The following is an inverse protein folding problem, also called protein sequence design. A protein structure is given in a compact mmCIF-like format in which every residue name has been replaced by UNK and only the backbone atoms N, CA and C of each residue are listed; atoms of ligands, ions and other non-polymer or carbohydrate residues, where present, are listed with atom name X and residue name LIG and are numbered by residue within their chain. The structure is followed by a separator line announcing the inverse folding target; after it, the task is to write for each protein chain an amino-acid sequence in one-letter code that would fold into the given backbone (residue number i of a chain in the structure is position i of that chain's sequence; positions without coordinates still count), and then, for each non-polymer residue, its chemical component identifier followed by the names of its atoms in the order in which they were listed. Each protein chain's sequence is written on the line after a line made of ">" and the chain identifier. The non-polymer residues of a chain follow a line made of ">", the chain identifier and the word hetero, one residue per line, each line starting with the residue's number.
data_IF_341417881911
#
_entry.id   IF_341417881911
#
_cell.length_a   1.000
_cell.length_b   1.000
_cell.length_c   1.000
_cell.angle_alpha   90.00
_cell.angle_beta   90.00
_cell.angle_gamma   90.00
#
_symmetry.space_group_name_H-M   'P 1'
#
loop_
_entity.id
_entity.type
_entity.pdbx_description
1 polymer ?
#
# COMPACT_ATOMS: atom_id res chain seq x y z
N UNK A 1 24.96 22.37 -5.30
CA UNK A 1 24.51 21.03 -4.74
C UNK A 1 24.02 20.68 -6.50
N UNK A 2 23.98 19.65 -7.02
CA UNK A 2 23.43 18.92 -7.97
C UNK A 2 22.08 18.01 -7.07
N UNK A 3 21.31 18.59 -7.32
CA UNK A 3 20.16 17.87 -7.01
C UNK A 3 19.89 16.49 -7.28
N UNK A 4 20.23 15.30 -6.31
CA UNK A 4 19.97 13.88 -6.51
C UNK A 4 18.31 13.59 -7.40
N UNK A 5 17.99 13.25 -8.25
CA UNK A 5 17.07 12.78 -8.68
C UNK A 5 16.91 11.45 -7.91
N UNK A 6 16.51 11.37 -6.64
CA UNK A 6 16.68 10.16 -5.59
C UNK A 6 15.26 9.33 -6.53
N UNK A 7 15.73 8.02 -7.05
CA UNK A 7 14.47 7.19 -7.46
C UNK A 7 14.18 6.45 -6.80
N UNK A 8 13.08 7.05 -6.27
CA UNK A 8 12.53 6.29 -5.02
C UNK A 8 12.12 4.59 -5.36
N UNK A 9 12.26 4.33 -6.42
CA UNK A 9 12.30 2.38 -6.79
C UNK A 9 13.98 1.68 -6.74
N UNK A 10 13.47 0.98 -6.10
CA UNK A 10 14.61 -0.13 -6.19
C UNK A 10 14.38 -1.43 -5.68
N UNK A 11 15.21 -2.73 -6.47
CA UNK A 11 15.14 -3.84 -5.60
C UNK A 11 15.41 -4.48 -4.06
N UNK A 12 14.33 -4.86 -3.36
CA UNK A 12 14.85 -5.29 -2.06
C UNK A 12 15.45 -6.82 -1.89
N UNK A 13 16.25 -7.08 -1.31
CA UNK A 13 16.74 -8.20 -1.17
C UNK A 13 16.44 -8.73 0.59
N UNK A 14 15.76 -9.82 0.56
CA UNK A 14 15.00 -10.04 1.82
C UNK A 14 16.64 -10.73 3.21
N UNK A 15 16.20 -10.88 3.93
CA UNK A 15 17.49 -11.64 4.61
C UNK A 15 16.71 -12.43 5.21
N UNK A 16 15.11 -12.58 5.39
CA UNK A 16 14.64 -14.16 5.57
C UNK A 16 13.77 -14.30 4.60
N UNK A 17 14.35 -14.84 3.28
CA UNK A 17 13.46 -15.18 2.00
C UNK A 17 12.53 -16.48 1.97
N UNK A 18 12.43 -16.98 3.23
CA UNK A 18 11.36 -17.85 4.02
C UNK A 18 10.07 -17.45 4.42
N UNK A 19 10.26 -15.93 4.24
CA UNK A 19 8.99 -15.40 4.61
C UNK A 19 8.55 -14.30 4.01
N UNK A 20 8.76 -14.45 2.26
CA UNK A 20 8.16 -13.84 1.50
C UNK A 20 7.42 -14.92 0.53
N UNK A 21 6.27 -14.55 0.20
CA UNK A 21 5.31 -15.46 -0.60
C UNK A 21 5.31 -14.64 -2.05
N UNK A 22 6.40 -15.25 -2.59
CA UNK A 22 6.37 -15.10 -3.70
C UNK A 22 7.88 -15.15 -4.65
N UNK A 23 8.43 -14.30 -5.19
CA UNK A 23 9.52 -14.75 -6.00
C UNK A 23 10.90 -13.72 -5.55
N UNK A 24 11.31 -14.25 -4.48
CA UNK A 24 12.22 -13.95 -3.52
C UNK A 24 13.58 -12.72 -4.08
N UNK A 25 13.58 -13.22 -5.59
CA UNK A 25 14.81 -12.85 -6.26
C UNK A 25 14.55 -11.11 -7.34
N UNK A 26 13.22 -10.95 -7.10
CA UNK A 26 12.37 -9.84 -7.57
C UNK A 26 11.54 -8.90 -7.38
N UNK A 27 12.16 -9.08 -5.62
CA UNK A 27 11.20 -7.93 -4.73
C UNK A 27 11.43 -6.35 -5.20
N UNK A 28 10.72 -5.50 -5.60
CA UNK A 28 10.38 -3.90 -5.87
C UNK A 28 9.59 -3.46 -4.68
N UNK A 29 10.48 -2.21 -4.83
CA UNK A 29 9.55 -0.95 -3.98
C UNK A 29 9.65 -0.16 -5.15
N UNK A 30 8.47 0.59 -4.93
CA UNK A 30 7.92 2.18 -5.43
C UNK A 30 8.24 2.92 -4.76
N UNK A 31 8.23 3.24 -3.10
CA UNK A 31 8.73 4.17 -2.14
C UNK A 31 9.58 3.80 -1.12
N UNK A 32 9.94 4.82 -0.82
CA UNK A 32 11.03 4.76 0.49
C UNK A 32 10.05 3.85 1.63
N UNK A 33 8.87 4.17 1.34
CA UNK A 33 8.30 3.55 2.49
C UNK A 33 7.72 2.42 2.56
N UNK A 34 7.59 1.90 1.20
CA UNK A 34 7.05 0.66 1.29
C UNK A 34 8.75 -0.15 1.38
N UNK A 35 10.05 0.35 1.25
CA UNK A 35 11.11 -0.46 1.43
C UNK A 35 11.23 -0.34 2.76
N UNK A 36 10.74 0.73 3.28
CA UNK A 36 10.34 0.54 5.49
C UNK A 36 9.92 -0.63 6.02
N UNK A 37 9.06 -0.74 4.60
CA UNK A 37 7.74 -2.03 5.07
C UNK A 37 8.29 -3.11 5.57
N UNK A 38 8.99 -3.29 4.17
CA UNK A 38 9.85 -4.32 3.58
C UNK A 38 10.76 -4.82 4.87
N UNK A 39 11.80 -3.90 5.23
CA UNK A 39 12.51 -3.86 5.81
C UNK A 39 11.96 -4.63 7.57
N UNK A 40 10.93 -4.25 7.71
CA UNK A 40 10.08 -4.36 8.95
C UNK A 40 9.59 -5.72 8.92
N UNK A 41 8.43 -6.27 7.79
CA UNK A 41 8.36 -7.39 7.62
C UNK A 41 8.70 -8.53 7.62
N UNK A 42 10.37 -8.24 7.11
CA UNK A 42 11.34 -9.25 7.05
C UNK A 42 12.09 -9.25 8.47
N UNK A 43 12.06 -8.78 9.48
CA UNK A 43 13.35 -8.81 10.55
C UNK A 43 11.89 -8.73 11.37
N UNK A 44 11.00 -8.45 11.44
CA UNK A 44 9.91 -8.89 13.10
C UNK A 44 9.79 -10.48 13.06
N UNK A 45 9.59 -10.99 14.08
CA UNK A 45 9.81 -12.56 14.06
C UNK A 45 7.75 -12.86 14.26
N UNK A 46 7.06 -11.84 14.85
CA UNK A 46 5.63 -11.94 14.18
C UNK A 46 5.22 -12.24 13.21
N UNK A 47 5.77 -11.54 12.44
CA UNK A 47 5.34 -11.63 10.75
C UNK A 47 5.89 -13.23 10.22
N UNK A 48 4.93 -13.84 9.81
CA UNK A 48 5.17 -15.02 9.15
C UNK A 48 5.06 -15.07 7.85
N UNK A 49 4.52 -14.59 7.38
CA UNK A 49 4.60 -14.60 5.60
C UNK A 49 4.15 -12.98 5.41
N UNK A 50 4.98 -12.52 3.94
CA UNK A 50 4.49 -11.09 3.53
C UNK A 50 4.77 -11.33 1.99
N UNK A 51 4.07 -10.51 1.02
CA UNK A 51 4.03 -10.31 -0.55
C UNK A 51 3.57 -9.02 -0.77
N UNK A 52 4.51 -8.65 -1.73
CA UNK A 52 4.28 -7.51 -2.20
C UNK A 52 3.21 -7.41 -3.60
N UNK A 53 2.48 -6.71 -4.50
CA UNK A 53 2.02 -6.46 -5.41
C UNK A 53 1.28 -7.76 -5.97
N UNK A 54 0.94 -8.63 -5.36
CA UNK A 54 0.96 -10.13 -5.91
C UNK A 54 -0.54 -10.35 -5.73
N UNK A 55 -1.72 -9.62 -5.13
CA UNK A 55 -3.23 -9.46 -5.02
C UNK A 55 -3.82 -8.74 -6.27
N UNK A 56 -4.71 -9.19 -7.12
CA UNK A 56 -5.36 -8.47 -7.80
C UNK A 56 -6.97 -8.52 -6.91
N UNK A 57 -6.79 -7.31 -6.99
CA UNK A 57 -8.72 -7.35 -6.51
C UNK A 57 -9.31 -5.99 -7.67
N UNK A 58 -10.16 -6.83 -7.93
CA UNK A 58 -11.05 -6.12 -9.23
C UNK A 58 -12.02 -5.00 -8.59
N UNK A 59 -12.29 -4.01 -9.33
CA UNK A 59 -13.14 -2.34 -8.62
C UNK A 59 -13.58 -1.86 -9.72
N UNK A 60 -15.07 -0.92 -9.55
CA UNK A 60 -15.15 -0.46 -10.58
C UNK A 60 -15.21 0.80 -10.69
N UNK A 61 -14.50 1.75 -11.52
CA UNK A 61 -14.20 3.04 -11.27
C UNK A 61 -14.88 3.81 -11.69
N UNK A 62 -15.73 4.58 -10.99
CA UNK A 62 -16.79 5.58 -11.05
C UNK A 62 -16.27 6.75 -12.03
N UNK A 63 -15.24 7.66 -11.54
CA UNK A 63 -15.10 8.46 -12.56
C UNK A 63 -14.77 7.98 -14.06
N UNK A 64 -14.41 6.73 -14.31
CA UNK A 64 -14.13 6.04 -15.86
C UNK A 64 -15.25 5.10 -16.37
N UNK A 65 -16.41 4.93 -15.71
CA UNK A 65 -17.35 3.83 -15.96
C UNK A 65 -16.77 2.32 -16.22
N UNK A 66 -15.39 1.69 -15.67
CA UNK A 66 -14.27 1.09 -16.34
C UNK A 66 -14.47 0.13 -14.92
N UNK A 67 -14.51 -1.21 -15.66
CA UNK A 67 -13.92 -2.06 -14.44
C UNK A 67 -12.38 -2.25 -14.72
N UNK A 68 -11.77 -2.34 -13.30
CA UNK A 68 -10.31 -2.02 -12.97
C UNK A 68 -9.38 -3.23 -12.42
N UNK A 69 -8.43 -3.40 -12.35
CA UNK A 69 -7.78 -4.35 -11.21
C UNK A 69 -6.96 -3.22 -9.93
N UNK A 70 -6.76 -3.34 -8.81
CA UNK A 70 -5.82 -2.43 -8.12
C UNK A 70 -5.38 -3.91 -7.30
N UNK A 71 -4.19 -3.59 -7.27
CA UNK A 71 -2.64 -3.80 -6.85
C UNK A 71 -2.38 -3.50 -5.34
N UNK A 72 -2.96 -3.96 -4.46
CA UNK A 72 -2.07 -3.49 -3.14
C UNK A 72 -1.03 -3.16 -2.97
N UNK A 73 -0.02 -2.45 -1.38
CA UNK A 73 1.18 -2.80 -1.67
C UNK A 73 1.42 -3.98 -0.87
N UNK A 74 0.94 -4.61 -0.05
CA UNK A 74 0.91 -6.03 0.58
C UNK A 74 0.11 -6.66 1.40
N UNK A 75 0.31 -7.96 1.37
CA UNK A 75 -0.41 -8.86 2.09
C UNK A 75 0.40 -9.38 3.05
N UNK A 76 0.12 -9.34 4.46
CA UNK A 76 0.81 -9.84 5.41
C UNK A 76 0.47 -11.16 6.34
N UNK A 77 0.73 -11.62 6.91
CA UNK A 77 0.32 -13.17 8.21
C UNK A 77 1.21 -12.65 8.97
N UNK A 78 0.79 -12.33 10.35
CA UNK A 78 0.87 -11.89 11.64
C UNK A 78 0.32 -13.12 12.59
N UNK A 79 1.69 -13.56 13.56
CA UNK A 79 0.95 -14.27 14.72
C UNK A 79 0.90 -13.06 15.81
N UNK A 80 -0.43 -13.42 16.29
CA UNK A 80 -0.09 -12.01 17.51
C UNK A 80 0.19 -12.97 18.65
N UNK A 81 0.58 -12.10 20.02
CA UNK A 81 1.01 -12.65 21.17
C UNK A 81 -0.02 -13.60 22.18
N UNK A 82 -1.08 -13.65 21.92
CA UNK A 82 -1.94 -14.73 22.25
C UNK A 82 -2.09 -15.60 21.55
N UNK A 83 -1.11 -16.17 20.19
CA UNK A 83 -0.84 -16.96 19.33
C UNK A 83 -1.30 -17.30 18.39
N UNK A 84 -2.85 -15.94 18.05
CA UNK A 84 -3.62 -16.33 16.37
C UNK A 84 -2.79 -16.00 15.53
N UNK A 85 -3.04 -16.19 14.05
CA UNK A 85 -2.78 -15.63 13.22
C UNK A 85 -3.74 -14.68 12.27
N UNK A 86 -3.73 -13.47 12.26
CA UNK A 86 -4.25 -11.93 11.38
C UNK A 86 -3.58 -12.08 10.06
N UNK A 87 -4.71 -12.39 9.09
CA UNK A 87 -4.05 -11.63 7.77
C UNK A 87 -4.50 -10.26 7.66
N UNK A 88 -3.44 -9.20 6.78
CA UNK A 88 -3.68 -8.21 6.85
C UNK A 88 -3.28 -7.47 5.41
N UNK A 89 -4.11 -6.83 4.23
CA UNK A 89 -4.13 -6.47 3.23
C UNK A 89 -3.49 -4.95 3.19
N UNK A 90 -3.06 -4.36 3.13
CA UNK A 90 -2.13 -3.13 3.56
C UNK A 90 -1.68 -1.87 2.21
N UNK A 91 -2.07 -1.18 2.66
CA UNK A 91 -2.04 -0.10 1.38
C UNK A 91 -0.51 1.16 1.88
N UNK A 92 0.35 1.66 1.69
CA UNK A 92 1.26 2.58 2.22
C UNK A 92 1.01 3.64 1.39
N UNK A 93 0.54 4.67 2.20
CA UNK A 93 0.19 6.49 1.12
C UNK A 93 0.43 7.47 2.09
N UNK A 94 0.98 8.75 1.95
CA UNK A 94 0.90 9.39 2.59
C UNK A 94 -0.49 9.99 3.27
N UNK A 95 -0.75 10.40 4.23
CA UNK A 95 -1.71 11.66 4.78
C UNK A 95 -2.69 12.14 4.14
N UNK A 96 -1.67 12.87 3.31
CA UNK A 96 -2.42 13.65 2.41
C UNK A 96 -3.18 13.58 1.68
N UNK A 97 -2.75 12.34 1.08
CA UNK A 97 -3.46 11.72 -0.21
C UNK A 97 -5.23 11.08 -0.11
N UNK A 98 -5.05 10.92 1.44
CA UNK A 98 -6.29 10.98 2.14
C UNK A 98 -7.98 11.44 2.23
N UNK A 99 -6.83 12.79 2.14
CA UNK A 99 -7.76 14.08 2.12
C UNK A 99 -8.15 14.44 0.96
N UNK A 100 -9.80 15.15 0.31
CA UNK A 100 -10.35 15.43 -0.80
C UNK A 100 -9.54 16.75 -1.40
N UNK A 101 -9.00 16.74 -2.46
CA UNK A 101 -8.19 17.74 -2.77
C UNK A 101 -9.02 18.87 -2.61
N UNK A 102 -8.26 20.39 -2.17
CA UNK A 102 -8.74 21.65 -1.85
C UNK A 102 -8.52 22.43 -2.92
N UNK A 103 -9.56 23.33 -3.35
CA UNK A 103 -9.18 24.54 -4.39
C UNK A 103 -8.19 25.71 -3.06
N UNK A 104 -7.89 26.44 -3.93
CA UNK A 104 -6.76 27.63 -3.51
C UNK A 104 -6.39 28.19 -4.47
N UNK A 105 -6.13 29.77 -3.78
CA UNK A 105 -5.27 30.65 -4.49
C UNK A 105 -4.10 29.86 -5.67
N UNK A 106 -4.41 30.16 -7.09
CA UNK A 106 -3.50 29.96 -7.81
C UNK A 106 -3.11 28.91 -8.35
N UNK A 107 -4.16 27.63 -7.85
CA UNK A 107 -4.38 26.39 -8.36
C UNK A 107 -5.47 26.44 -9.39
N UNK A 108 -4.73 26.01 -10.54
CA UNK A 108 -5.99 25.75 -11.96
C UNK A 108 -6.77 24.88 -11.88
N UNK A 109 -7.73 25.29 -12.15
CA UNK A 109 -8.99 24.12 -12.11
C UNK A 109 -9.06 22.85 -12.37
N UNK A 110 -8.48 22.45 -13.77
CA UNK A 110 -8.03 21.28 -14.06
C UNK A 110 -6.98 20.32 -13.64
N UNK A 111 -6.34 20.86 -12.48
CA UNK A 111 -5.71 20.34 -11.57
C UNK A 111 -6.36 19.78 -10.02
N UNK A 112 -7.34 20.40 -10.14
CA UNK A 112 -8.05 20.37 -8.82
C UNK A 112 -9.18 19.04 -9.27
N UNK A 113 -9.30 18.98 -10.50
CA UNK A 113 -10.35 18.41 -11.15
C UNK A 113 -9.55 17.26 -11.83
N UNK A 114 -8.05 17.07 -11.86
CA UNK A 114 -7.91 15.89 -11.83
C UNK A 114 -6.94 15.05 -10.88
N UNK A 115 -6.90 15.66 -9.53
CA UNK A 115 -6.28 15.36 -8.34
C UNK A 115 -8.39 14.51 -7.82
N UNK A 116 -9.26 15.07 -8.06
CA UNK A 116 -10.43 14.65 -7.65
C UNK A 116 -10.73 13.50 -7.94
N UNK A 117 -10.72 13.37 -9.65
CA UNK A 117 -10.75 11.97 -10.44
C UNK A 117 -9.66 11.08 -9.68
N UNK A 118 -8.48 11.41 -9.07
CA UNK A 118 -7.13 10.18 -8.51
C UNK A 118 -8.19 10.02 -7.14
N UNK A 119 -8.51 10.60 -6.48
CA UNK A 119 -9.30 10.88 -5.32
C UNK A 119 -10.14 10.03 -5.01
N UNK A 120 -10.81 10.32 -6.07
CA UNK A 120 -12.16 9.02 -6.09
C UNK A 120 -12.20 7.88 -6.83
N UNK A 121 -10.99 7.29 -7.42
CA UNK A 121 -10.72 6.31 -8.11
C UNK A 121 -9.77 5.60 -6.57
N UNK A 122 -9.02 6.39 -5.91
CA UNK A 122 -8.46 5.53 -4.60
C UNK A 122 -9.99 4.92 -3.89
N UNK A 123 -10.96 6.14 -3.47
CA UNK A 123 -11.98 5.68 -2.75
C UNK A 123 -12.66 4.23 -3.38
N UNK A 124 -12.94 4.13 -4.28
CA UNK A 124 -13.03 2.82 -5.70
C UNK A 124 -12.51 1.59 -4.74
N UNK A 125 -11.34 1.65 -5.29
CA UNK A 125 -10.11 0.87 -5.14
C UNK A 125 -10.78 0.48 -3.43
N UNK A 126 -10.39 1.46 -2.39
CA UNK A 126 -10.73 1.03 -0.81
C UNK A 126 -11.76 0.23 -0.62
N UNK A 127 -12.86 0.99 -1.19
CA UNK A 127 -14.64 0.34 -0.93
C UNK A 127 -14.08 -1.07 -1.41
N UNK A 128 -13.39 -1.55 -2.43
CA UNK A 128 -13.57 -2.84 -3.08
C UNK A 128 -12.67 -3.59 -2.26
N UNK A 129 -11.37 -3.08 -1.85
CA UNK A 129 -10.59 -3.75 -0.97
C UNK A 129 -11.08 -3.45 0.15
N UNK A 130 -11.80 -3.68 1.02
CA UNK A 130 -12.47 -3.89 2.66
C UNK A 130 -13.54 -4.79 2.10
N UNK A 131 -14.50 -4.34 1.14
CA UNK A 131 -15.28 -5.68 0.69
C UNK A 131 -15.02 -7.23 0.47
N UNK A 132 -13.81 -6.96 -0.14
CA UNK A 132 -13.05 -8.44 -0.49
C UNK A 132 -11.99 -8.61 0.57
N UNK A 133 -11.64 -8.13 1.56
CA UNK A 133 -11.33 -8.49 2.81
C UNK A 133 -12.15 -8.75 3.84
N UNK A 134 -13.34 -8.58 4.15
CA UNK A 134 -14.05 -8.86 4.93
C UNK A 134 -15.17 -9.92 4.78
N UNK A 135 -15.24 -10.32 3.31
CA UNK A 135 -15.70 -11.73 2.63
C UNK A 135 -14.33 -13.06 3.14
N UNK A 136 -13.33 -12.36 3.85
CA UNK A 136 -12.10 -13.12 3.91
C UNK A 136 -11.55 -13.17 5.19
N UNK A 137 -12.46 -12.63 5.81
CA UNK A 137 -11.61 -12.39 7.54
C UNK A 137 -10.07 -11.52 7.45
N UNK A 138 -10.07 -11.09 6.55
CA UNK A 138 -8.89 -10.28 6.57
C UNK A 138 -8.71 -8.95 6.95
N UNK A 139 -7.66 -8.27 7.54
CA UNK A 139 -8.29 -6.94 8.18
C UNK A 139 -7.29 -5.82 6.74
N UNK A 140 -7.97 -4.79 6.31
CA UNK A 140 -7.97 -3.97 5.23
C UNK A 140 -7.27 -2.91 6.06
N UNK A 141 -6.20 -2.25 6.02
CA UNK A 141 -5.05 -1.62 6.48
C UNK A 141 -4.69 -0.30 5.73
N UNK A 142 -4.10 0.97 6.08
CA UNK A 142 -3.78 1.98 5.08
C UNK A 142 -2.77 2.70 6.01
N UNK A 143 -1.33 3.19 5.91
CA UNK A 143 -0.27 2.41 6.84
C UNK A 143 0.26 4.14 6.04
N UNK A 144 0.40 5.12 6.99
CA UNK A 144 0.69 6.63 6.44
C UNK A 144 2.13 6.53 7.47
N UNK A 145 2.48 7.60 7.14
CA UNK A 145 3.74 7.84 7.96
C UNK A 145 4.38 8.21 9.39
N UNK A 146 2.91 8.35 9.82
CA UNK A 146 2.50 7.79 11.51
C UNK A 146 2.74 6.44 12.01
N UNK A 147 2.43 5.22 11.13
CA UNK A 147 2.23 4.35 11.49
C UNK A 147 4.08 3.89 10.94
N UNK A 148 4.37 4.25 10.07
CA UNK A 148 6.03 4.27 10.02
C UNK A 148 6.99 4.50 10.77
N UNK A 149 6.66 5.68 11.79
CA UNK A 149 7.65 6.45 12.24
C UNK A 149 7.71 4.96 13.92
N UNK A 150 6.62 4.58 13.85
CA UNK A 150 6.27 3.38 15.07
C UNK A 150 6.98 2.33 14.80
N UNK A 151 7.23 1.64 13.75
CA UNK A 151 7.10 0.69 13.56
C UNK A 151 8.93 0.19 13.02
N UNK A 152 9.32 1.68 12.78
CA UNK A 152 11.23 1.97 12.36
C UNK A 152 12.21 1.48 13.50
#
# INVERSE_FOLDING_TARGET
>A
MRERSQKYKGKFTPENPQKYAGDCSNIIYRSMWERRCMKYFDKTPGVILWSSEELAIPYYDTATKKQRRYFPDFLIKVKTSDGSIKTHLIEVKPTKDLRPPTGGRGKKKSTVLYEMKTYQMNRDKFASARKWCDDRNITFDIWTEKHLQQKG
#
